data_IF_521795972784
#
_entry.id   IF_521795972784
#
_cell.length_a   1.000
_cell.length_b   1.000
_cell.length_c   1.000
_cell.angle_alpha   90.00
_cell.angle_beta   90.00
_cell.angle_gamma   90.00
#
_symmetry.space_group_name_H-M   'P 1'
#
loop_
_entity.id
_entity.type
_entity.pdbx_description
1 polymer ?
#
# COMPACT_ATOMS: atom_id res chain seq x y z
N UNK A 1 5.67 8.22 21.53
CA UNK A 1 4.63 7.00 20.76
C UNK A 1 5.04 7.93 19.28
N UNK A 2 5.50 9.09 19.36
CA UNK A 2 5.72 9.32 17.86
C UNK A 2 7.17 10.04 18.41
N UNK A 3 8.46 9.56 17.39
CA UNK A 3 9.53 9.88 17.73
C UNK A 3 9.94 11.71 17.58
N UNK A 4 11.29 12.24 18.34
CA UNK A 4 10.97 13.56 18.42
C UNK A 4 10.86 14.16 17.07
N UNK A 5 11.52 13.55 15.99
CA UNK A 5 11.57 14.59 14.37
C UNK A 5 9.98 13.82 13.75
N UNK A 6 8.85 13.39 14.34
CA UNK A 6 7.74 12.97 13.90
C UNK A 6 6.89 13.78 14.12
N UNK A 7 5.59 14.15 13.33
CA UNK A 7 4.68 14.92 13.42
C UNK A 7 3.76 14.96 15.01
N UNK A 8 3.69 16.22 15.18
CA UNK A 8 3.11 16.66 16.49
C UNK A 8 1.10 16.20 16.15
N UNK A 9 0.75 15.78 17.20
CA UNK A 9 -0.68 15.73 17.25
C UNK A 9 -1.72 16.82 16.57
N UNK A 10 -0.94 18.03 16.84
CA UNK A 10 -1.93 19.39 16.01
C UNK A 10 -1.56 19.18 14.07
N UNK A 11 -0.30 18.32 13.89
CA UNK A 11 -0.20 18.27 12.38
C UNK A 11 -1.10 16.81 11.78
N UNK A 12 -1.35 16.16 12.60
CA UNK A 12 -1.97 14.46 12.37
C UNK A 12 -3.46 15.09 12.47
N UNK A 13 -4.06 16.27 13.79
CA UNK A 13 -5.47 16.22 13.73
C UNK A 13 -5.35 17.50 12.27
N UNK A 14 -4.83 18.30 11.62
CA UNK A 14 -4.73 19.01 10.26
C UNK A 14 -4.82 18.03 9.39
N UNK A 15 -3.93 16.74 9.39
CA UNK A 15 -3.95 15.87 8.51
C UNK A 15 -5.10 15.03 8.00
N UNK A 16 -5.70 14.57 9.53
CA UNK A 16 -7.22 13.85 9.31
C UNK A 16 -8.76 14.95 9.16
N UNK A 17 -8.34 16.35 8.79
CA UNK A 17 -9.19 16.94 8.39
C UNK A 17 -9.07 17.70 7.46
N UNK A 18 -7.89 17.54 6.38
CA UNK A 18 -7.58 17.55 5.23
C UNK A 18 -8.50 16.45 4.09
N UNK A 19 -7.92 16.72 2.83
CA UNK A 19 -8.00 15.79 1.67
C UNK A 19 -6.77 14.79 2.01
N UNK A 20 -7.25 13.53 1.40
CA UNK A 20 -6.12 12.67 1.47
C UNK A 20 -4.93 13.08 0.98
N UNK A 21 -4.86 13.39 -0.16
CA UNK A 21 -3.89 13.87 -1.03
C UNK A 21 -2.96 15.27 -0.03
N UNK A 22 -4.28 16.18 0.33
CA UNK A 22 -3.59 17.67 1.03
C UNK A 22 -2.72 17.19 2.38
N UNK A 23 -3.62 15.78 3.00
CA UNK A 23 -2.99 15.13 4.32
C UNK A 23 -1.63 14.75 4.15
N UNK A 24 -1.06 14.61 3.26
CA UNK A 24 -0.24 13.71 2.70
C UNK A 24 0.90 14.43 2.41
N UNK A 25 0.53 15.44 1.06
CA UNK A 25 1.58 16.32 0.97
C UNK A 25 2.26 17.12 2.32
N UNK A 26 1.28 17.72 3.08
CA UNK A 26 1.26 18.29 4.57
C UNK A 26 2.63 17.09 5.60
N UNK A 27 2.61 15.84 5.32
CA UNK A 27 2.59 14.82 6.23
C UNK A 27 4.58 14.35 5.52
N UNK A 28 4.42 14.70 4.43
CA UNK A 28 5.55 14.27 3.42
C UNK A 28 7.03 14.27 4.00
N UNK A 29 7.31 15.50 4.28
CA UNK A 29 8.77 15.93 5.32
C UNK A 29 9.08 15.04 6.64
N UNK A 30 7.86 14.24 7.46
CA UNK A 30 8.01 13.74 8.42
C UNK A 30 7.41 12.55 8.26
N UNK A 31 6.73 11.95 7.22
CA UNK A 31 5.79 10.35 7.26
C UNK A 31 7.23 9.50 7.13
N UNK A 32 8.44 9.64 7.12
CA UNK A 32 9.60 8.44 7.36
C UNK A 32 9.56 8.67 8.75
N UNK A 33 9.02 8.95 9.54
CA UNK A 33 9.51 9.02 11.38
C UNK A 33 7.72 8.79 11.75
N UNK A 34 7.12 8.34 10.67
CA UNK A 34 5.69 8.39 11.44
C UNK A 34 5.77 6.47 11.70
N UNK A 35 4.50 6.00 12.37
CA UNK A 35 4.34 4.85 12.64
C UNK A 35 3.38 4.21 11.21
N UNK A 36 2.86 4.86 10.39
CA UNK A 36 2.36 4.79 9.14
C UNK A 36 3.40 4.19 8.15
N UNK A 37 4.46 4.24 7.96
CA UNK A 37 5.47 3.78 7.01
C UNK A 37 5.56 2.35 7.00
N UNK A 38 5.23 1.67 6.10
CA UNK A 38 5.27 0.34 6.08
C UNK A 38 7.15 0.10 6.89
N UNK A 39 7.42 -1.10 7.93
CA UNK A 39 8.27 -1.22 8.77
C UNK A 39 9.43 -2.30 7.87
N UNK A 40 10.89 -1.82 7.83
CA UNK A 40 11.62 -2.65 7.07
C UNK A 40 11.71 -4.24 6.79
N UNK A 41 11.12 -4.54 8.36
CA UNK A 41 10.59 -5.90 8.51
C UNK A 41 9.95 -6.37 7.49
N UNK A 42 8.68 -5.74 6.84
CA UNK A 42 7.13 -5.95 5.99
C UNK A 42 8.17 -6.48 4.97
N UNK A 43 8.91 -5.09 4.53
CA UNK A 43 9.89 -4.73 2.75
C UNK A 43 10.59 -6.21 2.79
N UNK A 44 11.81 -6.54 3.96
CA UNK A 44 12.43 -7.45 3.34
C UNK A 44 11.75 -9.04 3.68
N UNK A 45 10.59 -9.17 4.47
CA UNK A 45 9.65 -10.47 4.36
C UNK A 45 8.83 -10.82 3.05
N UNK A 46 8.70 -9.24 2.31
CA UNK A 46 8.32 -9.70 1.03
C UNK A 46 8.95 -9.36 0.20
N UNK A 47 10.51 -9.22 0.17
CA UNK A 47 11.56 -9.06 -0.88
C UNK A 47 11.81 -10.33 -0.94
N UNK A 48 12.26 -11.22 0.53
CA UNK A 48 12.48 -12.35 0.28
C UNK A 48 11.75 -13.77 -0.31
N UNK A 49 10.16 -13.14 -0.44
CA UNK A 49 9.15 -13.94 -1.47
C UNK A 49 9.29 -14.06 -2.40
N UNK A 50 9.64 -12.53 -2.76
CA UNK A 50 10.09 -12.24 -4.36
C UNK A 50 10.75 -12.69 -5.04
N UNK A 51 12.24 -12.65 -4.34
CA UNK A 51 13.70 -12.70 -5.12
C UNK A 51 13.51 -13.88 -5.42
N UNK A 52 13.34 -15.60 -5.24
CA UNK A 52 13.10 -16.69 -5.65
C UNK A 52 11.93 -16.69 -6.83
N UNK A 53 10.92 -15.85 -7.20
CA UNK A 53 10.20 -15.51 -8.50
C UNK A 53 10.90 -15.05 -9.51
N UNK A 54 12.10 -13.74 -9.24
CA UNK A 54 12.69 -13.36 -10.12
C UNK A 54 13.76 -14.24 -11.29
N UNK A 55 14.41 -13.27 -11.83
CA UNK A 55 14.49 -11.97 -11.79
C UNK A 55 13.45 -11.26 -12.27
N UNK A 56 12.77 -9.76 -11.94
CA UNK A 56 12.30 -9.06 -12.64
C UNK A 56 12.55 -8.08 -13.90
N UNK A 57 11.78 -8.03 -15.07
CA UNK A 57 12.21 -6.75 -15.77
C UNK A 57 12.15 -5.52 -15.10
N UNK A 58 10.60 -4.76 -15.77
CA UNK A 58 10.61 -3.87 -14.95
C UNK A 58 9.66 -3.98 -14.03
N UNK A 59 9.29 -2.81 -13.09
CA UNK A 59 8.95 -2.61 -11.36
C UNK A 59 8.01 -1.41 -11.52
N UNK A 60 6.57 -1.72 -10.94
CA UNK A 60 5.99 -0.24 -9.99
C UNK A 60 5.69 -0.66 -9.29
N UNK A 61 5.72 0.57 -8.40
CA UNK A 61 5.60 0.75 -6.75
C UNK A 61 4.07 1.47 -6.89
N UNK A 62 2.46 0.62 -6.21
CA UNK A 62 1.53 1.52 -6.21
C UNK A 62 1.11 2.05 -5.11
N UNK A 63 0.43 3.69 -5.08
CA UNK A 63 1.27 4.57 -3.86
C UNK A 63 2.27 4.20 -3.02
N UNK A 64 3.11 4.46 -4.07
CA UNK A 64 4.89 4.58 -3.47
C UNK A 64 4.86 5.41 -2.33
N UNK A 65 4.51 6.06 -2.09
CA UNK A 65 4.45 7.26 -0.90
C UNK A 65 6.05 7.94 -1.29
N UNK A 66 6.66 7.80 0.20
CA UNK A 66 8.25 8.32 0.22
C UNK A 66 9.35 7.00 -0.97
N UNK A 67 8.70 6.21 -1.21
CA UNK A 67 9.90 5.37 -2.07
C UNK A 67 10.23 3.96 -1.64
N UNK A 68 9.56 3.71 -0.39
CA UNK A 68 10.42 2.26 0.42
C UNK A 68 9.86 1.04 -0.38
N UNK A 69 9.03 0.85 -0.94
CA UNK A 69 8.57 -0.14 -2.03
C UNK A 69 9.49 -0.16 -3.28
N UNK A 70 9.51 1.02 -4.00
CA UNK A 70 10.28 1.45 -5.11
C UNK A 70 11.65 0.91 -4.68
N UNK A 71 12.14 1.15 -3.48
CA UNK A 71 13.60 0.46 -2.97
C UNK A 71 13.71 -1.11 -2.80
N UNK A 72 12.15 -1.40 -2.80
CA UNK A 72 12.63 -3.42 -2.84
C UNK A 72 12.28 -3.65 -4.33
N UNK A 73 11.72 -3.13 -5.77
CA UNK A 73 11.85 -3.08 -6.40
C UNK A 73 13.36 -2.95 -7.17
N UNK A 74 13.78 -2.19 -6.73
CA UNK A 74 14.96 -1.79 -7.15
C UNK A 74 16.16 -3.13 -6.86
N UNK A 75 16.14 -3.77 -5.85
CA UNK A 75 17.13 -5.12 -5.69
C UNK A 75 16.16 -6.23 -6.20
N UNK A 76 14.95 -6.27 -6.54
CA UNK A 76 14.29 -7.32 -7.62
C UNK A 76 14.53 -7.04 -9.24
N UNK A 77 14.90 -6.03 -9.67
CA UNK A 77 14.36 -6.00 -10.71
C UNK A 77 15.94 -5.34 -11.20
N UNK A 78 15.79 -5.81 -12.99
CA UNK A 78 17.07 -5.71 -13.57
C UNK A 78 16.60 -4.19 -14.35
N UNK A 79 15.86 -4.07 -14.58
CA UNK A 79 15.28 -2.80 -15.62
C UNK A 79 15.06 -1.38 -14.73
N UNK A 80 14.57 -0.67 -15.48
CA UNK A 80 13.69 0.70 -14.64
C UNK A 80 12.35 -0.07 -13.81
N UNK A 81 12.61 0.88 -12.57
CA UNK A 81 11.71 0.65 -12.05
C UNK A 81 10.70 2.72 -11.49
N UNK A 82 9.17 2.57 -11.62
CA UNK A 82 8.50 3.31 -11.60
C UNK A 82 7.80 3.26 -9.97
N UNK A 83 7.29 4.49 -9.65
CA UNK A 83 6.71 4.95 -8.32
C UNK A 83 5.39 5.73 -8.97
N UNK A 84 4.16 5.02 -8.39
CA UNK A 84 3.02 6.06 -8.73
C UNK A 84 2.55 6.73 -7.46
N UNK A 85 2.50 7.94 -6.96
CA UNK A 85 1.23 8.29 -6.06
C UNK A 85 0.44 9.59 -6.28
N UNK A 86 -0.66 9.83 -5.51
CA UNK A 86 -1.57 10.85 -5.61
C UNK A 86 -0.56 12.19 -4.92
N UNK A 87 0.33 12.18 -4.11
CA UNK A 87 0.75 13.05 -3.11
C UNK A 87 1.58 13.46 -4.06
N UNK A 88 2.17 14.83 -4.29
CA UNK A 88 2.99 15.62 -4.75
C UNK A 88 4.38 15.60 -4.13
N UNK A 89 4.17 16.34 -2.60
CA UNK A 89 5.06 15.91 -1.68
C UNK A 89 5.31 14.69 -1.42
N UNK A 90 5.20 13.69 -1.02
CA UNK A 90 4.87 12.01 -1.30
C UNK A 90 6.30 12.13 -2.44
N UNK A 91 6.02 12.13 -3.34
CA UNK A 91 6.76 11.67 -4.64
C UNK A 91 8.37 12.79 -4.37
N UNK A 92 8.25 14.27 -3.90
CA UNK A 92 9.11 15.20 -3.85
C UNK A 92 10.26 14.32 -2.70
N UNK A 93 9.99 13.68 -1.85
CA UNK A 93 10.53 12.87 -0.53
C UNK A 93 11.40 11.59 -1.54
N UNK A 94 10.45 10.86 -2.07
CA UNK A 94 10.65 9.57 -3.08
C UNK A 94 12.01 10.08 -4.16
N UNK A 95 11.74 11.11 -4.91
CA UNK A 95 12.71 11.43 -5.74
C UNK A 95 13.87 12.09 -5.21
N UNK A 96 14.15 12.86 -4.11
CA UNK A 96 15.36 12.97 -3.38
C UNK A 96 15.92 12.04 -2.93
N UNK A 97 15.36 11.19 -2.63
CA UNK A 97 15.87 9.84 -1.97
C UNK A 97 16.40 8.76 -2.93
N UNK A 98 15.73 8.26 -3.97
CA UNK A 98 15.73 7.70 -5.17
C UNK A 98 16.06 8.52 -6.56
N UNK A 99 16.93 9.12 -6.96
CA UNK A 99 16.86 10.28 -8.42
C UNK A 99 17.20 8.77 -9.45
N UNK A 100 16.95 7.88 -9.55
CA UNK A 100 17.31 7.02 -10.72
C UNK A 100 16.16 6.22 -10.78
N UNK A 101 14.62 6.36 -10.26
CA UNK A 101 13.59 6.09 -10.20
C UNK A 101 12.40 6.95 -10.83
N UNK A 102 11.71 6.20 -11.67
CA UNK A 102 10.69 7.57 -12.37
C UNK A 102 9.44 7.45 -11.46
N UNK A 103 9.18 8.64 -11.65
CA UNK A 103 8.17 9.08 -10.35
C UNK A 103 6.95 9.84 -11.56
N UNK A 104 5.92 9.01 -10.90
CA UNK A 104 4.61 9.50 -11.89
C UNK A 104 3.54 10.34 -10.21
N UNK A 105 3.12 11.45 -10.77
CA UNK A 105 2.11 11.60 -10.11
C UNK A 105 0.50 10.92 -10.65
N UNK A 106 0.20 10.08 -10.11
CA UNK A 106 -1.64 9.39 -10.98
C UNK A 106 -2.09 9.18 -9.73
N UNK A 107 -3.49 8.90 -9.77
CA UNK A 107 -4.77 8.28 -9.31
C UNK A 107 -4.05 6.61 -9.46
N UNK A 108 -3.85 6.03 -8.00
CA UNK A 108 -4.27 4.26 -8.74
C UNK A 108 -4.93 3.54 -9.02
N UNK A 109 -6.24 4.45 -9.11
CA UNK A 109 -7.50 3.68 -9.91
C UNK A 109 -7.52 4.18 -10.89
N UNK A 110 -6.33 4.90 -11.67
CA UNK A 110 -6.78 5.39 -12.93
C UNK A 110 -5.08 4.99 -13.31
N UNK A 111 -4.16 4.34 -13.47
CA UNK A 111 -2.55 4.14 -13.54
C UNK A 111 -2.74 4.31 -14.73
N UNK A 112 -1.69 5.34 -16.18
CA UNK A 112 -1.71 5.89 -17.45
C UNK A 112 -0.49 4.00 -17.87
N UNK A 113 -1.05 3.47 -17.44
CA UNK A 113 0.06 2.56 -18.17
C UNK A 113 -0.53 1.04 -18.30
N UNK A 114 0.06 0.31 -19.78
CA UNK A 114 -0.71 -0.89 -20.25
C UNK A 114 0.75 -1.55 -20.46
N UNK A 115 0.30 -2.77 -20.21
CA UNK A 115 1.41 -3.66 -20.25
C UNK A 115 3.27 -3.29 -20.30
N UNK A 116 3.28 -2.55 -19.49
CA UNK A 116 4.96 -1.97 -19.14
C UNK A 116 5.53 -2.60 -17.88
N UNK A 117 5.06 -3.31 -17.54
CA UNK A 117 5.62 -3.90 -16.29
C UNK A 117 5.11 -5.50 -15.65
N UNK A 118 6.71 -6.06 -15.48
CA UNK A 118 7.04 -7.38 -15.02
C UNK A 118 6.03 -7.75 -13.53
N UNK A 119 6.64 -6.31 -12.54
CA UNK A 119 6.38 -6.67 -11.14
C UNK A 119 5.97 -5.53 -10.94
N UNK A 120 4.26 -5.68 -10.40
CA UNK A 120 3.76 -4.35 -9.27
C UNK A 120 3.74 -4.82 -8.11
N UNK A 121 4.25 -3.98 -7.29
CA UNK A 121 3.54 -3.85 -5.82
C UNK A 121 3.03 -2.71 -5.28
N UNK A 122 2.80 -3.01 -3.73
CA UNK A 122 2.16 -2.25 -2.64
C UNK A 122 2.28 -2.29 -1.28
N UNK A 123 2.67 -1.05 -0.91
CA UNK A 123 2.79 -0.96 0.65
C UNK A 123 1.73 -0.35 1.48
N UNK A 124 0.86 -0.50 2.28
CA UNK A 124 0.53 0.80 2.92
C UNK A 124 -0.47 1.04 2.32
N UNK A 125 -1.03 1.23 1.01
CA UNK A 125 -1.39 2.66 0.27
C UNK A 125 -3.33 1.48 0.32
N UNK A 126 -3.52 0.63 0.58
CA UNK A 126 -4.66 -0.29 0.51
C UNK A 126 -5.54 0.58 1.59
N UNK A 127 -5.11 1.29 2.32
CA UNK A 127 -5.89 1.91 3.51
C UNK A 127 -6.73 2.84 3.29
N UNK A 128 -6.46 3.47 1.74
CA UNK A 128 -7.25 4.66 1.50
C UNK A 128 -8.19 4.59 0.56
N UNK A 129 -8.35 3.09 -0.14
CA UNK A 129 -9.42 2.93 -0.74
C UNK A 129 -10.69 2.32 -0.27
N UNK A 130 -11.96 2.85 -0.55
CA UNK A 130 -13.15 2.02 -0.46
C UNK A 130 -13.31 0.38 -1.12
N UNK A 131 -14.23 -0.25 -0.54
CA UNK A 131 -14.42 -1.31 -1.34
C UNK A 131 -14.85 -0.95 -2.68
N UNK A 132 -15.74 -0.44 -2.93
CA UNK A 132 -16.30 0.22 -3.81
C UNK A 132 -15.15 0.36 -5.16
N UNK A 133 -13.96 1.21 -4.82
CA UNK A 133 -12.94 1.85 -5.49
C UNK A 133 -11.94 0.41 -5.51
N UNK A 134 -11.96 -0.40 -5.33
CA UNK A 134 -10.94 -1.85 -5.43
C UNK A 134 -10.63 -2.27 -6.62
N UNK A 135 -11.82 -2.54 -7.38
CA UNK A 135 -12.29 -3.10 -8.67
C UNK A 135 -10.99 -1.86 -9.66
N UNK A 136 -11.64 -0.76 -9.64
CA UNK A 136 -10.70 0.37 -10.79
C UNK A 136 -9.71 -0.22 -10.69
N UNK A 137 -9.31 0.27 -9.12
CA UNK A 137 -7.69 -0.09 -8.65
C UNK A 137 -7.01 -1.35 -9.00
N UNK A 138 -7.47 -2.50 -9.13
CA UNK A 138 -6.84 -4.04 -9.39
C UNK A 138 -7.22 -3.90 -10.77
N UNK A 139 -8.36 -3.27 -11.90
CA UNK A 139 -8.27 -3.06 -13.50
C UNK A 139 -7.13 -2.53 -13.80
N UNK A 140 -6.35 -1.17 -12.80
CA UNK A 140 -5.31 -0.99 -13.45
C UNK A 140 -4.28 -1.58 -13.41
N UNK A 141 -4.10 -2.02 -12.06
CA UNK A 141 -3.15 -2.39 -12.06
C UNK A 141 -2.52 -3.95 -13.13
N UNK A 142 -3.86 -4.42 -13.16
CA UNK A 142 -3.93 -5.29 -14.46
C UNK A 142 -3.33 -5.08 -15.95
N UNK A 143 -3.78 -3.85 -16.34
CA UNK A 143 -3.78 -3.66 -17.45
C UNK A 143 -2.36 -2.88 -17.62
N UNK A 144 -1.93 -2.51 -16.56
CA UNK A 144 -0.12 -1.73 -16.42
C UNK A 144 1.01 -3.39 -16.36
N UNK A 145 0.21 -4.05 -15.91
CA UNK A 145 1.23 -5.41 -15.76
C UNK A 145 1.23 -6.07 -17.44
N UNK A 146 2.31 -6.64 -17.62
CA UNK A 146 2.70 -7.66 -19.04
C UNK A 146 1.83 -9.03 -18.62
N UNK A 147 1.32 -9.88 -20.01
CA UNK A 147 1.28 -11.21 -19.99
C UNK A 147 2.09 -12.24 -18.92
N UNK A 148 1.79 -12.69 -17.82
CA UNK A 148 2.71 -13.19 -16.82
C UNK A 148 2.91 -12.62 -15.70
N UNK A 149 3.16 -11.10 -15.85
CA UNK A 149 3.63 -10.20 -14.61
C UNK A 149 3.09 -10.54 -12.94
N UNK A 150 3.35 -9.94 -12.62
CA UNK A 150 3.13 -10.14 -11.05
C UNK A 150 2.53 -9.06 -10.27
N UNK A 151 1.23 -9.07 -9.95
CA UNK A 151 1.25 -7.97 -8.50
C UNK A 151 1.22 -8.79 -7.18
N UNK A 152 2.11 -8.30 -6.49
CA UNK A 152 1.99 -8.43 -4.74
C UNK A 152 2.12 -7.58 -3.97
N UNK A 153 1.69 -7.76 -2.85
CA UNK A 153 1.33 -6.68 -1.69
C UNK A 153 1.02 -7.55 -0.20
N UNK A 154 1.77 -7.36 0.68
CA UNK A 154 1.01 -7.46 2.13
C UNK A 154 0.04 -7.55 2.53
N UNK A 155 -0.38 -8.27 3.01
CA UNK A 155 -2.05 -8.02 3.70
C UNK A 155 -2.22 -8.58 5.22
N UNK A 156 -1.93 -7.72 6.12
CA UNK A 156 -2.04 -7.70 7.41
C UNK A 156 -3.33 -8.64 7.81
N UNK A 157 -3.62 -9.34 8.62
CA UNK A 157 -4.44 -10.48 9.51
C UNK A 157 -5.58 -9.05 10.22
N UNK A 158 -6.64 -9.61 10.28
CA UNK A 158 -8.11 -9.21 10.86
C UNK A 158 -7.30 -8.76 12.64
N UNK A 159 -7.29 -8.15 13.48
CA UNK A 159 -7.53 -8.34 14.84
C UNK A 159 -8.56 -9.15 15.12
N UNK A 160 -8.02 -9.65 16.34
CA UNK A 160 -9.35 -10.89 16.68
C UNK A 160 -9.97 -9.68 17.60
N UNK A 161 -11.62 -10.15 17.32
CA UNK A 161 -12.84 -9.43 17.58
C UNK A 161 -12.82 -9.54 19.13
N UNK A 162 -11.96 -10.24 20.17
CA UNK A 162 -11.68 -10.27 21.27
C UNK A 162 -10.58 -9.53 21.82
N UNK A 163 -10.29 -8.61 20.55
CA UNK A 163 -9.17 -7.84 21.29
C UNK A 163 -9.51 -6.59 21.18
N UNK A 164 -8.81 -5.34 22.61
CA UNK A 164 -8.99 -4.46 22.24
C UNK A 164 -9.01 -3.34 21.42
N UNK A 165 -7.65 -3.61 20.56
CA UNK A 165 -7.57 -3.08 19.35
C UNK A 165 -8.34 -2.85 18.40
N UNK A 166 -9.39 -4.28 18.24
CA UNK A 166 -10.33 -4.42 17.11
C UNK A 166 -11.60 -3.19 17.14
N UNK A 167 -11.95 -3.04 18.55
CA UNK A 167 -12.86 -2.07 19.15
C UNK A 167 -11.83 -0.67 18.82
N UNK A 168 -11.05 -0.44 18.98
CA UNK A 168 -10.71 0.76 19.06
C UNK A 168 -10.33 0.94 17.23
N UNK A 169 -9.96 -0.14 16.68
CA UNK A 169 -9.89 0.47 14.90
C UNK A 169 -11.32 1.02 14.53
N UNK A 170 -11.99 -0.06 14.85
CA UNK A 170 -13.88 0.05 14.55
C UNK A 170 -14.27 1.05 15.21
N UNK A 171 -13.82 1.86 15.97
CA UNK A 171 -14.31 3.11 16.67
C UNK A 171 -13.96 4.50 15.69
N UNK A 172 -12.12 4.07 15.46
CA UNK A 172 -11.84 5.28 14.96
C UNK A 172 -12.53 5.18 13.28
N UNK A 173 -12.73 3.78 12.71
CA UNK A 173 -13.01 3.95 11.52
C UNK A 173 -14.42 4.34 11.15
N UNK A 174 -15.42 4.34 12.41
CA UNK A 174 -16.62 4.75 12.78
C UNK A 174 -16.70 6.52 12.57
N UNK A 175 -15.47 6.43 13.35
CA UNK A 175 -15.07 8.15 13.57
C UNK A 175 -15.15 8.94 12.30
N UNK A 176 -14.18 8.53 11.50
CA UNK A 176 -13.32 8.85 9.91
C UNK A 176 -14.45 8.82 8.71
N UNK A 177 -15.77 7.77 9.13
CA UNK A 177 -17.28 7.71 8.27
C UNK A 177 -18.00 8.75 8.61
N UNK A 178 -18.54 8.95 10.03
CA UNK A 178 -18.46 10.65 10.25
C UNK A 178 -18.67 11.61 9.98
N UNK A 179 -17.02 11.98 10.22
CA UNK A 179 -16.22 12.57 9.62
C UNK A 179 -16.65 13.26 8.14
N UNK A 180 -16.68 11.66 7.13
CA UNK A 180 -16.37 11.89 5.61
C UNK A 180 -17.88 11.93 5.32
N UNK A 181 -18.97 11.97 5.95
CA UNK A 181 -20.30 12.20 5.78
C UNK A 181 -20.46 13.85 5.69
N UNK A 182 -19.84 14.33 6.78
CA UNK A 182 -20.03 15.67 6.66
C UNK A 182 -19.19 16.81 6.21
N UNK A 183 -17.47 16.42 6.20
CA UNK A 183 -16.60 17.07 5.80
C UNK A 183 -16.14 16.55 4.16
N UNK A 184 -15.91 17.36 3.79
CA UNK A 184 -15.73 17.85 2.22
C UNK A 184 -14.20 18.40 2.08
N UNK A 185 -13.25 17.95 1.32
CA UNK A 185 -13.54 16.28 0.81
C UNK A 185 -13.07 15.56 1.02
N UNK A 186 -13.62 13.85 1.07
CA UNK A 186 -13.26 13.03 2.30
C UNK A 186 -11.63 13.04 2.29
N UNK A 187 -11.26 12.32 3.71
CA UNK A 187 -10.07 11.86 4.13
C UNK A 187 -10.48 10.62 4.52
N UNK A 188 -10.13 9.67 3.53
CA UNK A 188 -10.39 8.03 3.55
C UNK A 188 -8.68 7.47 3.83
N UNK A 189 -9.19 6.90 5.75
CA UNK A 189 -8.25 5.79 5.41
C UNK A 189 -8.71 4.79 6.49
N UNK A 190 -8.76 3.60 5.43
CA UNK A 190 -9.12 2.02 6.54
C UNK A 190 -8.04 1.71 7.25
N UNK A 191 -8.05 2.14 8.86
CA UNK A 191 -7.41 1.38 9.48
C UNK A 191 -7.51 -0.38 9.96
N UNK A 192 -8.39 -0.41 9.20
CA UNK A 192 -9.02 -2.03 9.17
C UNK A 192 -8.60 -2.84 7.53
N UNK A 193 -7.60 -3.89 7.59
CA UNK A 193 -7.46 -4.64 6.53
C UNK A 193 -8.16 -4.89 5.45
N UNK A 194 -8.12 -5.37 4.49
CA UNK A 194 -9.39 -5.51 3.88
C UNK A 194 -9.56 -7.08 4.30
N UNK A 195 -10.45 -8.13 4.22
CA UNK A 195 -10.72 -9.22 4.40
C UNK A 195 -10.05 -9.60 3.44
N UNK A 196 -9.01 -11.29 3.44
CA UNK A 196 -8.52 -11.91 2.56
C UNK A 196 -9.42 -12.48 0.84
N UNK A 197 -10.61 -12.85 1.61
CA UNK A 197 -11.41 -13.32 0.68
C UNK A 197 -11.95 -12.67 -0.31
N UNK A 198 -12.54 -11.31 0.07
CA UNK A 198 -12.99 -10.23 -0.69
C UNK A 198 -11.94 -9.25 -2.03
N UNK A 199 -10.49 -9.43 -0.92
CA UNK A 199 -9.85 -9.14 -1.61
C UNK A 199 -9.44 -10.48 -2.97
N UNK A 200 -9.22 -11.59 -2.87
CA UNK A 200 -9.11 -12.78 -3.65
C UNK A 200 -9.99 -12.73 -4.77
N UNK A 201 -11.76 -12.10 -4.40
CA UNK A 201 -12.80 -12.25 -5.06
C UNK A 201 -12.34 -11.13 -6.45
N UNK A 202 -11.98 -10.11 -5.53
CA UNK A 202 -12.44 -8.45 -6.51
C UNK A 202 -11.27 -8.79 -7.69
N UNK A 203 -9.45 -9.54 -6.75
CA UNK A 203 -8.10 -9.86 -8.09
C UNK A 203 -9.02 -10.61 -8.99
N UNK A 204 -9.93 -11.80 -8.40
CA UNK A 204 -10.02 -12.77 -9.92
C UNK A 204 -10.88 -12.00 -10.62
N UNK A 205 -11.88 -11.06 -10.26
CA UNK A 205 -12.85 -10.44 -11.14
C UNK A 205 -12.19 -9.66 -12.34
N UNK A 206 -10.92 -9.15 -11.42
CA UNK A 206 -9.89 -8.50 -12.65
C UNK A 206 -9.22 -9.24 -13.51
N UNK A 207 -9.55 -10.22 -13.57
CA UNK A 207 -8.84 -11.44 -14.57
C UNK A 207 -7.23 -12.01 -14.08
N UNK A 208 -6.85 -11.81 -12.32
CA UNK A 208 -5.86 -12.43 -11.81
C UNK A 208 -5.85 -13.92 -11.25
N UNK A 209 -4.65 -14.63 -11.83
CA UNK A 209 -5.00 -16.01 -10.67
C UNK A 209 -4.40 -15.32 -9.40
N UNK A 210 -5.01 -15.62 -8.17
CA UNK A 210 -4.07 -15.23 -6.69
C UNK A 210 -3.92 -16.04 -6.24
N UNK A 211 -2.75 -16.24 -5.47
CA UNK A 211 -2.08 -17.15 -4.16
C UNK A 211 -1.64 -16.55 -3.66
N UNK A 212 -1.59 -17.03 -1.96
CA UNK A 212 -0.71 -16.16 -0.95
C UNK A 212 0.11 -16.75 0.00
N UNK A 213 1.03 -16.00 0.18
CA UNK A 213 2.68 -16.80 0.90
C UNK A 213 2.31 -16.45 2.25
N UNK A 214 2.25 -16.70 3.81
CA UNK A 214 2.40 -16.70 4.54
C UNK A 214 4.17 -15.99 4.83
N UNK A 215 4.07 -14.65 5.71
CA UNK A 215 5.32 -14.13 5.84
C UNK A 215 5.86 -14.68 7.20
N UNK A 216 6.12 -15.70 7.04
CA UNK A 216 6.58 -16.25 8.56
C UNK A 216 7.37 -15.74 9.22
N UNK A 217 8.59 -14.63 9.04
CA UNK A 217 9.52 -13.74 9.44
C UNK A 217 8.79 -13.02 10.30
N UNK A 218 7.51 -12.64 10.01
CA UNK A 218 6.62 -11.47 10.84
C UNK A 218 5.91 -12.26 12.20
N UNK A 219 6.23 -13.18 12.71
CA UNK A 219 5.78 -14.14 13.37
C UNK A 219 3.79 -14.24 13.30
N UNK A 220 3.58 -14.99 14.73
CA UNK A 220 2.24 -14.82 14.82
C UNK A 220 1.22 -13.77 15.43
N UNK A 221 0.21 -13.34 15.72
CA UNK A 221 -0.73 -12.95 16.38
C UNK A 221 -1.27 -13.55 17.83
N UNK A 222 -1.89 -12.90 18.50
CA UNK A 222 -2.12 -13.66 19.28
C UNK A 222 -3.25 -15.00 19.87
N UNK A 223 -3.84 -14.83 18.51
CA UNK A 223 -5.00 -15.61 18.64
C UNK A 223 -4.01 -17.27 17.22
N UNK A 224 -2.64 -17.11 17.17
CA UNK A 224 -2.10 -17.92 16.18
C UNK A 224 -2.11 -18.02 14.92
N UNK A 225 -3.04 -17.06 14.40
CA UNK A 225 -2.57 -16.98 12.95
C UNK A 225 -1.68 -16.29 12.18
N UNK A 226 -1.06 -16.13 10.99
CA UNK A 226 -0.37 -15.76 10.46
C UNK A 226 -0.41 -13.81 11.00
N UNK A 227 0.96 -13.14 10.99
CA UNK A 227 0.30 -11.53 11.21
C UNK A 227 0.06 -11.01 10.14
N UNK A 228 0.92 -11.72 9.05
CA UNK A 228 0.49 -11.02 7.80
C UNK A 228 0.97 -12.36 6.75
N UNK A 229 -0.15 -11.67 5.44
CA UNK A 229 0.28 -12.95 4.38
C UNK A 229 0.80 -11.55 2.96
N UNK A 230 1.59 -12.75 2.14
CA UNK A 230 1.90 -11.75 0.85
C UNK A 230 0.83 -12.42 0.14
N UNK A 231 -0.20 -11.65 -0.56
CA UNK A 231 -0.87 -11.90 -1.30
C UNK A 231 0.38 -11.76 -2.91
N UNK A 232 -0.34 -13.05 -3.81
CA UNK A 232 0.16 -13.09 -5.16
C UNK A 232 -0.38 -13.29 -6.43
N UNK A 233 -1.01 -11.95 -6.88
CA UNK A 233 -1.65 -11.93 -8.09
C UNK A 233 -0.97 -12.09 -9.35
N UNK A 234 -1.28 -12.82 -10.17
CA UNK A 234 -0.46 -13.39 -11.41
C UNK A 234 -1.47 -13.08 -12.52
N UNK A 235 -1.13 -12.28 -13.63
CA UNK A 235 -2.05 -11.70 -14.47
C UNK A 235 -1.78 -12.82 -15.58
N UNK A 236 -2.43 -13.81 -16.03
CA UNK A 236 -2.34 -15.16 -17.19
C UNK A 236 -1.73 -14.72 -18.14
#
# INVERSE_FOLDING_TARGET
VFSPQGPSLRELAVQALSSVEGGYDRLAPKFDHTPFRTSGRVLDATAGVLRPLGPFGRGLDVGCGTGAGTAVLSSLCRGPVAGADLSAGMLGQARRAQPEASWLRADARALPFSQAFDLAVSFGAYGHFLPAERPALFAGVYRALRPGGLFAFPLAALPSPRSPGYWALLGFDLVMRVRNAVWRPPFVMYYRTWPLRAVRDDLTKAGFTVTTVVLTTLGLGSNGQPRARLVLARRP
#
